data_IF_209575109196
#
_entry.id   IF_209575109196
#
_cell.length_a   1.000
_cell.length_b   1.000
_cell.length_c   1.000
_cell.angle_alpha   90.00
_cell.angle_beta   90.00
_cell.angle_gamma   90.00
#
_symmetry.space_group_name_H-M   'P 1'
#
loop_
_entity.id
_entity.type
_entity.pdbx_description
1 polymer ?
#
# COMPACT_ATOMS: atom_id res chain seq x y z
N UNK A 1 10.78 -8.02 37.86
CA UNK A 1 9.52 -7.77 37.86
C UNK A 1 8.92 -6.55 37.43
N UNK A 2 9.40 -5.94 35.93
CA UNK A 2 8.56 -5.01 35.66
C UNK A 2 7.12 -5.25 35.49
N UNK A 3 6.45 -4.44 36.13
CA UNK A 3 5.09 -4.27 36.03
C UNK A 3 4.41 -3.54 34.48
N UNK A 4 4.00 -4.39 33.88
CA UNK A 4 3.28 -4.02 32.06
C UNK A 4 2.19 -3.47 32.62
N UNK A 5 1.73 -2.44 31.97
CA UNK A 5 0.55 -1.75 31.83
C UNK A 5 -0.12 -2.20 31.27
N UNK A 6 -1.11 -2.85 31.66
CA UNK A 6 -2.13 -3.70 30.68
C UNK A 6 -3.20 -2.35 30.40
N UNK A 7 -2.72 -2.43 29.04
CA UNK A 7 -3.32 -0.86 28.43
C UNK A 7 -4.70 -1.75 27.94
N UNK A 8 -6.08 -1.77 28.05
CA UNK A 8 -7.46 -2.25 27.66
C UNK A 8 -7.28 -2.03 25.88
N UNK A 9 -7.37 -3.05 25.57
CA UNK A 9 -7.24 -2.92 23.71
C UNK A 9 -8.79 -2.35 23.68
N UNK A 10 -9.03 -1.49 22.98
CA UNK A 10 -10.26 -0.82 22.52
C UNK A 10 -10.16 -1.43 21.30
N UNK A 11 -11.32 -2.39 20.81
CA UNK A 11 -11.67 -2.49 19.68
C UNK A 11 -11.63 -1.73 18.79
N UNK A 12 -11.02 -1.46 17.67
CA UNK A 12 -10.99 0.20 16.70
C UNK A 12 -11.33 -1.10 15.39
N UNK A 13 -12.50 -0.45 14.75
CA UNK A 13 -12.90 -0.89 13.71
C UNK A 13 -12.08 -1.10 12.08
N UNK A 14 -11.38 0.19 12.43
CA UNK A 14 -10.62 0.60 11.21
C UNK A 14 -8.68 1.67 11.58
N UNK A 15 -7.44 0.55 11.57
CA UNK A 15 -6.32 1.35 12.13
C UNK A 15 -5.25 0.79 11.01
N UNK A 16 -4.56 2.01 10.57
CA UNK A 16 -3.54 2.69 9.53
C UNK A 16 -2.06 1.45 9.99
N UNK A 17 -1.72 0.85 9.48
CA UNK A 17 -0.46 0.42 10.07
C UNK A 17 0.45 0.29 8.78
N UNK A 18 1.51 0.77 8.91
CA UNK A 18 2.71 1.00 7.57
C UNK A 18 1.99 1.13 6.39
N UNK A 19 1.31 2.50 6.45
CA UNK A 19 0.63 2.32 5.37
C UNK A 19 -0.64 1.64 4.82
N UNK A 20 -0.97 0.81 5.57
CA UNK A 20 -1.74 -0.38 5.40
C UNK A 20 -3.30 -0.02 6.19
N UNK A 21 -4.14 0.45 5.37
CA UNK A 21 -5.23 0.09 6.57
C UNK A 21 -5.95 -1.19 6.46
N UNK A 22 -6.11 -1.42 7.72
CA UNK A 22 -6.40 -3.02 8.69
C UNK A 22 -7.70 -3.18 8.79
N UNK A 23 -8.79 -3.24 8.22
CA UNK A 23 -9.84 -3.53 9.02
C UNK A 23 -10.27 -4.93 10.27
N UNK A 24 -10.94 -4.48 11.16
CA UNK A 24 -11.30 -5.81 12.09
C UNK A 24 -11.84 -6.86 11.11
N UNK A 25 -12.55 -6.44 10.16
CA UNK A 25 -13.26 -7.98 9.33
C UNK A 25 -11.76 -8.45 8.25
N UNK A 26 -10.64 -7.85 8.78
CA UNK A 26 -9.78 -8.20 7.42
C UNK A 26 -9.83 -8.14 6.12
N UNK A 27 -10.86 -6.77 5.78
CA UNK A 27 -11.28 -6.76 4.49
C UNK A 27 -10.35 -5.93 3.88
N UNK A 28 -9.58 -5.98 2.56
CA UNK A 28 -8.52 -4.85 2.32
C UNK A 28 -9.34 -3.99 1.49
N UNK A 29 -10.50 -4.16 0.68
CA UNK A 29 -11.03 -3.52 -0.05
C UNK A 29 -10.77 -1.94 -0.31
N UNK A 30 -10.97 -1.49 0.69
CA UNK A 30 -11.07 -0.03 1.30
C UNK A 30 -9.56 0.61 1.04
N UNK A 31 -8.80 -0.04 1.33
CA UNK A 31 -7.10 -0.07 1.17
C UNK A 31 -6.47 -0.19 -0.18
N UNK A 32 -6.98 -1.43 -1.14
CA UNK A 32 -6.26 -1.74 -2.30
C UNK A 32 -7.45 -0.52 -3.21
N UNK A 33 -8.81 0.39 -2.98
CA UNK A 33 -9.00 1.85 -3.71
C UNK A 33 -8.19 2.23 -3.33
N UNK A 34 -7.69 2.82 -1.92
CA UNK A 34 -6.80 4.34 -1.71
C UNK A 34 -4.83 3.92 -2.52
N UNK A 35 -5.11 2.99 -2.19
CA UNK A 35 -3.50 2.54 -2.43
C UNK A 35 -3.28 3.10 -4.36
N UNK A 36 -4.76 2.12 -4.76
CA UNK A 36 -4.63 2.30 -6.50
C UNK A 36 -4.87 3.85 -6.69
N UNK A 37 -5.79 4.60 -5.91
CA UNK A 37 -6.19 6.30 -6.19
C UNK A 37 -5.11 6.81 -5.97
N UNK A 38 -3.47 7.04 -5.28
CA UNK A 38 -2.04 6.78 -4.65
C UNK A 38 -1.16 6.57 -5.86
N UNK A 39 -1.50 5.41 -6.65
CA UNK A 39 -1.22 5.32 -7.48
C UNK A 39 -1.48 5.69 -8.96
N UNK A 40 -2.57 6.17 -8.81
CA UNK A 40 -2.83 6.75 -10.45
C UNK A 40 -2.75 8.25 -10.23
N UNK A 41 -2.91 8.83 -8.89
CA UNK A 41 -2.12 10.19 -8.84
C UNK A 41 -0.64 10.37 -9.34
N UNK A 42 -0.20 9.50 -8.84
CA UNK A 42 1.46 9.22 -9.31
C UNK A 42 2.23 9.34 -10.66
N UNK A 43 0.64 7.87 -11.02
CA UNK A 43 1.34 8.00 -12.82
C UNK A 43 0.35 9.07 -13.72
N UNK A 44 -0.17 10.07 -13.13
CA UNK A 44 -1.30 11.39 -13.35
C UNK A 44 0.03 12.50 -13.49
N UNK A 45 0.78 12.43 -12.51
CA UNK A 45 1.93 13.49 -12.08
C UNK A 45 3.08 13.26 -12.75
N UNK A 46 3.85 12.09 -13.02
CA UNK A 46 4.68 11.56 -14.19
C UNK A 46 4.15 11.89 -15.69
N UNK A 47 3.08 11.73 -15.99
CA UNK A 47 2.60 11.72 -17.39
C UNK A 47 2.44 13.09 -17.54
N UNK A 48 2.45 13.88 -16.67
CA UNK A 48 2.16 15.12 -17.03
C UNK A 48 3.45 16.34 -16.97
N UNK A 49 4.50 15.84 -16.01
CA UNK A 49 5.83 16.17 -16.15
C UNK A 49 6.87 15.35 -17.37
N UNK A 50 6.75 14.50 -17.18
CA UNK A 50 8.02 13.53 -18.13
C UNK A 50 7.28 13.44 -19.92
N UNK A 51 6.04 14.24 -20.08
CA UNK A 51 5.69 14.19 -21.65
C UNK A 51 6.87 14.02 -22.85
N UNK A 52 7.87 14.84 -22.48
CA UNK A 52 8.94 14.65 -23.35
C UNK A 52 9.57 13.52 -23.42
N UNK A 53 9.50 12.62 -22.15
CA UNK A 53 10.67 11.52 -22.07
C UNK A 53 10.68 10.94 -23.23
N UNK A 54 11.82 9.98 -23.26
CA UNK A 54 11.70 8.57 -24.07
C UNK A 54 11.01 7.44 -23.09
N UNK A 55 9.55 6.99 -23.75
CA UNK A 55 8.85 5.98 -23.53
C UNK A 55 9.71 4.58 -22.16
N UNK A 56 10.61 4.38 -23.33
CA UNK A 56 11.65 3.17 -22.59
C UNK A 56 11.77 3.71 -21.15
N UNK A 57 12.61 5.16 -20.84
CA UNK A 57 12.68 6.07 -19.56
C UNK A 57 11.65 6.07 -19.00
N UNK A 58 10.59 6.05 -19.22
CA UNK A 58 9.49 6.72 -18.66
C UNK A 58 8.83 5.39 -17.86
N UNK A 59 8.85 4.12 -18.57
CA UNK A 59 7.97 3.20 -18.04
C UNK A 59 9.11 2.38 -17.63
N UNK A 60 10.29 2.59 -17.38
CA UNK A 60 11.53 1.78 -16.68
C UNK A 60 11.77 1.86 -15.50
N UNK A 61 12.08 3.27 -15.40
CA UNK A 61 12.30 3.89 -14.27
C UNK A 61 11.57 4.96 -13.44
N UNK A 62 10.70 5.41 -14.00
CA UNK A 62 9.43 6.19 -12.90
C UNK A 62 8.29 5.45 -13.39
N UNK A 63 7.51 4.41 -13.78
CA UNK A 63 6.41 3.68 -13.48
C UNK A 63 6.59 2.75 -12.91
N UNK A 64 7.74 1.79 -13.06
CA UNK A 64 8.39 0.67 -11.96
C UNK A 64 8.76 1.14 -10.93
N UNK A 65 9.37 2.72 -10.21
CA UNK A 65 10.05 3.21 -9.22
C UNK A 65 8.89 3.51 -8.54
N UNK A 66 7.80 4.23 -8.87
CA UNK A 66 7.40 5.04 -8.14
C UNK A 66 5.58 4.34 -8.22
N UNK A 67 4.95 4.21 -9.52
CA UNK A 67 3.63 3.66 -9.53
C UNK A 67 3.51 2.34 -8.84
N UNK A 68 4.48 1.07 -9.98
CA UNK A 68 4.84 -0.17 -9.12
C UNK A 68 5.00 -0.40 -7.66
N UNK A 69 5.80 0.41 -7.13
CA UNK A 69 6.07 -0.08 -5.28
C UNK A 69 5.15 0.68 -4.44
N UNK A 70 3.96 1.81 -4.99
CA UNK A 70 2.68 1.95 -4.11
C UNK A 70 2.13 0.33 -4.51
N UNK A 71 1.95 -0.01 -5.29
CA UNK A 71 0.70 -1.30 -5.38
C UNK A 71 1.17 -2.71 -4.79
N UNK A 72 2.62 -2.75 -5.29
CA UNK A 72 3.28 -4.33 -4.51
C UNK A 72 3.63 -4.32 -3.49
N UNK A 73 3.42 -3.18 -2.28
CA UNK A 73 3.60 -3.40 -1.11
C UNK A 73 2.65 -3.44 -0.43
N UNK A 74 1.31 -3.39 -1.35
CA UNK A 74 -0.16 -3.73 -0.67
C UNK A 74 -0.53 -4.89 -0.80
N UNK A 75 0.02 -5.34 -1.77
CA UNK A 75 -0.18 -6.72 -2.38
C UNK A 75 0.82 -7.49 -1.38
N UNK A 76 1.00 -8.05 -0.62
CA UNK A 76 1.38 -8.99 0.08
C UNK A 76 0.57 -9.51 1.30
N UNK A 77 -0.13 -8.00 1.93
CA UNK A 77 -0.84 -7.93 2.62
C UNK A 77 -2.41 -8.20 2.32
N UNK A 78 -2.71 -8.06 1.19
CA UNK A 78 -4.21 -8.11 0.48
C UNK A 78 -4.38 -9.86 0.28
N UNK A 79 -3.42 -9.96 -0.13
CA UNK A 79 -3.22 -11.49 -0.94
C UNK A 79 -2.05 -11.88 -0.32
N UNK A 80 -1.90 -12.90 0.76
CA UNK A 80 -0.89 -13.83 1.28
C UNK A 80 -0.73 -15.15 0.20
N UNK A 81 -0.12 -15.28 -0.67
CA UNK A 81 -0.15 -16.73 -1.82
C UNK A 81 0.56 -17.35 -0.96
N UNK A 82 1.30 -17.31 0.59
CA UNK A 82 1.51 -18.58 0.41
C UNK A 82 0.95 -19.40 1.95
N UNK A 83 0.76 -20.13 1.97
CA UNK A 83 -0.24 -20.39 2.97
C UNK A 83 0.72 -21.11 4.39
N UNK A 84 0.64 -20.36 5.38
CA UNK A 84 0.94 -20.38 6.65
C UNK A 84 3.22 -20.99 7.01
N UNK A 85 4.03 -19.67 7.09
CA UNK A 85 4.84 -20.12 8.09
C UNK A 85 4.59 -19.64 9.28
N UNK A 86 4.11 -19.70 10.08
CA UNK A 86 3.73 -19.32 11.05
C UNK A 86 3.11 -20.26 12.19
#
# INVERSE_FOLDING_TARGET
>A
EQGGVKMPLTEVEKSMNYSILIDSKLIFSDNVFQTSRKANRMAGLLKRNFKNAPIAAFSLFFYKSMVRSILEYGVVVWYPFRKYQI
#
